data_IF_129119944013
#
_entry.id   IF_129119944013
#
_cell.length_a   1.000
_cell.length_b   1.000
_cell.length_c   1.000
_cell.angle_alpha   90.00
_cell.angle_beta   90.00
_cell.angle_gamma   90.00
#
_symmetry.space_group_name_H-M   'P 1'
#
loop_
_entity.id
_entity.type
_entity.pdbx_description
1 polymer ?
#
# COMPACT_ATOMS: atom_id res chain seq x y z
N UNK A 1 -22.50 -0.84 27.43
CA UNK A 1 -23.18 -1.90 26.70
C UNK A 1 -24.32 -1.00 25.42
N UNK A 2 -24.35 0.06 25.05
CA UNK A 2 -25.43 0.83 24.60
C UNK A 2 -25.43 0.86 22.63
N UNK A 3 -24.10 0.42 22.39
CA UNK A 3 -24.32 0.33 20.56
C UNK A 3 -24.52 -1.09 20.19
N UNK A 4 -24.37 -1.96 20.71
CA UNK A 4 -24.80 -2.82 20.48
C UNK A 4 -26.38 -2.96 20.38
N UNK A 5 -27.06 -2.96 20.43
CA UNK A 5 -28.70 -2.83 21.05
C UNK A 5 -29.47 -1.65 19.92
N UNK A 6 -28.11 -1.02 19.00
CA UNK A 6 -28.68 0.09 18.30
C UNK A 6 -28.71 -0.82 17.05
N UNK A 7 -27.50 -1.68 16.67
CA UNK A 7 -27.86 -2.08 15.64
C UNK A 7 -29.31 -3.27 15.27
N UNK A 8 -29.38 -3.37 16.34
CA UNK A 8 -31.18 -4.74 16.52
C UNK A 8 -32.08 -4.08 15.70
N UNK A 9 -32.25 -2.77 16.04
CA UNK A 9 -33.61 -1.98 15.61
C UNK A 9 -33.75 -1.28 14.48
N UNK A 10 -32.33 -1.29 13.28
CA UNK A 10 -32.65 -0.52 11.87
C UNK A 10 -32.46 -1.60 10.78
N UNK A 11 -32.04 -3.45 11.01
CA UNK A 11 -31.66 -4.25 9.80
C UNK A 11 -31.04 -3.55 8.76
N UNK A 12 -29.81 -2.79 8.65
CA UNK A 12 -29.60 -2.21 8.12
C UNK A 12 -27.86 -2.94 8.38
N UNK A 13 -27.22 -3.62 8.34
CA UNK A 13 -26.07 -3.98 8.10
C UNK A 13 -25.17 -3.09 7.88
N UNK A 14 -24.62 -2.12 8.28
CA UNK A 14 -23.89 -1.00 7.62
C UNK A 14 -22.74 -1.84 6.81
N UNK A 15 -22.81 -0.79 5.37
CA UNK A 15 -21.61 -1.47 4.42
C UNK A 15 -20.08 -1.23 5.12
N UNK A 16 -19.26 -1.69 5.34
CA UNK A 16 -18.06 -1.54 5.49
C UNK A 16 -17.45 -0.84 4.87
N UNK A 17 -16.34 0.49 4.74
CA UNK A 17 -15.93 1.30 3.91
C UNK A 17 -14.32 1.27 4.20
N UNK A 18 -14.00 1.45 2.84
CA UNK A 18 -12.43 1.07 2.66
C UNK A 18 -11.82 2.00 1.73
N UNK A 19 -10.85 2.85 2.41
CA UNK A 19 -10.31 3.72 1.15
C UNK A 19 -8.72 3.08 0.55
N UNK A 20 -9.00 3.32 -0.51
CA UNK A 20 -7.57 2.55 -1.15
C UNK A 20 -6.44 3.45 -2.27
N UNK A 21 -6.13 3.76 -2.21
CA UNK A 21 -4.97 4.95 -2.91
C UNK A 21 -4.65 4.70 -3.97
N UNK A 22 -4.20 4.92 -4.96
CA UNK A 22 -3.31 4.71 -6.32
C UNK A 22 -4.46 3.42 -7.33
N UNK A 23 -5.62 4.04 -7.30
CA UNK A 23 -6.99 3.37 -7.95
C UNK A 23 -6.87 3.20 -9.45
N UNK A 24 -5.71 4.47 -10.05
CA UNK A 24 -6.27 4.42 -11.21
C UNK A 24 -5.37 3.39 -12.43
N UNK A 25 -4.85 2.57 -11.69
CA UNK A 25 -4.38 1.17 -12.60
C UNK A 25 -3.62 0.46 -11.24
N UNK A 26 -3.30 -1.04 -12.17
CA UNK A 26 -2.45 -1.63 -11.50
C UNK A 26 -3.25 -2.53 -10.08
N UNK A 27 -2.64 -2.67 -9.36
CA UNK A 27 -2.79 -3.53 -8.00
C UNK A 27 -3.87 -2.48 -7.19
N UNK A 28 -3.93 -1.15 -7.40
CA UNK A 28 -5.21 -0.19 -6.56
C UNK A 28 -6.08 -0.54 -7.28
N UNK A 29 -6.56 -0.78 -8.58
CA UNK A 29 -7.45 -0.83 -8.95
C UNK A 29 -8.22 -2.36 -9.48
N UNK A 30 -7.41 -3.56 -9.45
CA UNK A 30 -7.73 -4.58 -9.09
C UNK A 30 -7.93 -4.85 -7.37
N UNK A 31 -7.42 -4.43 -6.49
CA UNK A 31 -8.04 -4.48 -5.44
C UNK A 31 -9.59 -3.93 -5.09
N UNK A 32 -9.66 -2.02 -5.72
CA UNK A 32 -11.07 -1.80 -5.32
C UNK A 32 -11.98 -2.81 -6.47
N UNK A 33 -11.99 -3.42 -7.52
CA UNK A 33 -12.65 -4.50 -8.13
C UNK A 33 -13.30 -5.54 -7.05
N UNK A 34 -12.12 -5.97 -6.69
CA UNK A 34 -12.38 -7.57 -5.45
C UNK A 34 -12.99 -7.17 -4.13
N UNK A 35 -12.61 -5.97 -3.87
CA UNK A 35 -13.19 -5.82 -2.35
C UNK A 35 -14.79 -5.04 -2.56
N UNK A 36 -15.23 -4.97 -3.56
CA UNK A 36 -16.41 -4.06 -4.06
C UNK A 36 -16.85 -5.33 -4.29
N UNK A 37 -16.49 -6.42 -5.06
CA UNK A 37 -17.02 -7.83 -5.34
C UNK A 37 -17.58 -8.45 -3.77
N UNK A 38 -16.75 -8.15 -2.82
CA UNK A 38 -16.61 -8.75 -1.36
C UNK A 38 -17.87 -8.10 -0.90
N UNK A 39 -18.67 -6.69 -1.24
CA UNK A 39 -19.47 -6.33 -0.53
C UNK A 39 -18.86 -4.91 -0.01
N UNK A 40 -17.28 -4.26 -0.20
CA UNK A 40 -17.21 -3.32 0.54
C UNK A 40 -17.74 -2.31 -0.18
N UNK A 41 -18.34 -0.70 0.39
CA UNK A 41 -17.89 0.12 0.05
C UNK A 41 -16.25 0.76 -0.41
N UNK A 42 -16.35 0.88 -1.24
CA UNK A 42 -14.67 1.44 -1.58
C UNK A 42 -14.67 2.97 -2.29
N UNK A 43 -14.08 3.64 -1.45
CA UNK A 43 -13.62 5.05 -1.74
C UNK A 43 -12.17 5.07 -2.46
N UNK A 44 -11.80 4.96 -3.62
CA UNK A 44 -10.96 5.09 -4.71
C UNK A 44 -10.09 5.91 -5.16
N UNK A 45 -8.89 6.20 -4.20
CA UNK A 45 -8.18 7.52 -3.96
C UNK A 45 -7.36 7.54 -5.45
N UNK A 46 -7.08 8.56 -6.26
CA UNK A 46 -6.56 8.93 -7.28
C UNK A 46 -6.27 10.22 -7.46
N UNK A 47 -4.99 10.62 -8.03
CA UNK A 47 -4.06 11.73 -8.23
C UNK A 47 -4.89 12.61 -8.91
N UNK A 48 -5.25 12.36 -10.32
CA UNK A 48 -5.95 13.15 -11.20
C UNK A 48 -7.32 12.95 -11.19
N UNK A 49 -8.44 14.22 -11.54
CA UNK A 49 -9.20 14.69 -11.51
C UNK A 49 -10.05 13.38 -12.58
N UNK A 50 -9.57 13.28 -13.68
CA UNK A 50 -10.03 12.36 -14.59
C UNK A 50 -10.07 11.08 -14.43
N UNK A 51 -9.09 10.72 -13.43
CA UNK A 51 -9.31 9.20 -13.00
C UNK A 51 -10.05 9.46 -12.26
N UNK A 52 -10.44 10.03 -11.16
CA UNK A 52 -11.57 9.85 -9.95
C UNK A 52 -12.79 9.83 -10.74
N UNK A 53 -13.27 10.79 -11.90
CA UNK A 53 -14.86 10.70 -12.77
C UNK A 53 -14.83 8.93 -13.46
N UNK A 54 -13.52 8.62 -13.91
CA UNK A 54 -13.59 7.04 -13.99
C UNK A 54 -13.52 6.30 -13.16
N UNK A 55 -13.40 6.61 -11.64
CA UNK A 55 -13.64 5.39 -10.34
C UNK A 55 -15.09 5.63 -10.92
N UNK A 56 -15.48 6.88 -10.77
CA UNK A 56 -17.02 7.39 -10.31
C UNK A 56 -18.18 6.48 -11.27
N UNK A 57 -17.76 6.47 -12.60
CA UNK A 57 -18.11 5.96 -14.11
C UNK A 57 -17.99 4.47 -13.55
N UNK A 58 -17.05 3.96 -12.64
CA UNK A 58 -17.06 2.21 -12.38
C UNK A 58 -17.99 2.11 -11.29
N UNK A 59 -18.85 3.08 -10.67
CA UNK A 59 -19.61 2.93 -9.16
C UNK A 59 -18.61 3.05 -7.95
N UNK A 60 -17.69 3.53 -7.89
CA UNK A 60 -16.59 3.80 -6.71
C UNK A 60 -17.15 5.27 -6.13
N UNK A 61 -16.71 5.53 -5.08
CA UNK A 61 -17.12 6.33 -4.81
C UNK A 61 -15.56 6.87 -4.85
N UNK A 62 -15.11 8.25 -5.73
CA UNK A 62 -13.76 8.37 -6.06
C UNK A 62 -13.48 9.76 -5.30
N UNK A 63 -12.18 10.05 -4.96
CA UNK A 63 -11.38 11.00 -3.63
C UNK A 63 -10.27 11.05 -4.28
N UNK A 64 -10.42 12.74 -4.68
CA UNK A 64 -8.98 13.35 -5.12
C UNK A 64 -8.43 13.27 -4.24
N UNK A 65 -6.74 12.66 -3.97
CA UNK A 65 -5.59 12.68 -3.08
C UNK A 65 -4.43 12.40 -3.99
N UNK A 66 -3.46 13.56 -3.83
CA UNK A 66 -1.89 13.23 -3.88
C UNK A 66 -1.18 13.11 -2.87
N UNK A 67 -0.41 12.12 -2.24
CA UNK A 67 0.31 11.90 -1.74
C UNK A 67 1.54 12.45 -1.17
N UNK A 68 2.14 13.65 -2.21
CA UNK A 68 2.99 14.47 -1.88
C UNK A 68 2.69 15.69 -1.62
N UNK A 69 1.80 15.67 -1.82
CA UNK A 69 1.03 17.25 -0.77
C UNK A 69 0.02 17.11 0.69
N UNK A 70 0.85 17.32 1.33
CA UNK A 70 0.49 17.57 2.80
C UNK A 70 -1.40 17.92 2.39
N UNK A 71 -1.44 19.18 1.63
CA UNK A 71 -3.15 19.80 1.63
C UNK A 71 -3.83 18.85 1.19
N UNK A 72 -2.97 18.63 0.23
CA UNK A 72 -4.27 17.38 -0.53
C UNK A 72 -4.48 15.99 0.08
N UNK A 73 -3.49 15.57 1.07
CA UNK A 73 -3.68 14.80 1.98
C UNK A 73 -4.99 14.79 3.05
N UNK A 74 -4.76 15.97 3.62
CA UNK A 74 -5.56 16.40 4.83
C UNK A 74 -6.90 16.65 4.56
N UNK A 75 -7.45 17.09 2.64
CA UNK A 75 -9.02 17.60 2.19
C UNK A 75 -8.77 16.22 1.96
N UNK A 76 -8.41 15.70 1.32
CA UNK A 76 -9.06 13.49 0.86
C UNK A 76 -9.41 13.21 2.18
N UNK A 77 -8.84 13.44 3.82
CA UNK A 77 -8.72 12.73 4.99
C UNK A 77 -9.94 13.46 5.25
N UNK A 78 -10.33 14.60 5.45
CA UNK A 78 -11.88 15.25 5.75
C UNK A 78 -13.20 14.47 4.83
N UNK A 79 -12.76 14.87 3.80
CA UNK A 79 -14.21 14.19 2.75
C UNK A 79 -14.16 12.89 2.81
N UNK A 80 -13.34 11.79 3.17
CA UNK A 80 -13.72 10.43 3.15
C UNK A 80 -13.95 10.00 5.01
N UNK A 81 -13.95 11.17 5.35
CA UNK A 81 -14.42 11.30 7.31
C UNK A 81 -15.95 11.34 6.78
N UNK A 82 -16.32 12.47 6.41
CA UNK A 82 -17.57 13.14 6.25
C UNK A 82 -18.45 11.97 5.06
N UNK A 83 -18.06 11.15 4.17
CA UNK A 83 -18.39 10.23 2.84
C UNK A 83 -18.51 9.20 4.17
N UNK A 84 -17.76 8.67 5.19
CA UNK A 84 -17.98 7.29 5.92
C UNK A 84 -19.21 7.86 7.30
N UNK A 85 -19.24 8.57 7.52
CA UNK A 85 -20.08 9.64 8.72
C UNK A 85 -19.51 8.89 9.90
N UNK A 86 -17.60 9.17 9.72
CA UNK A 86 -16.58 9.06 11.07
C UNK A 86 -16.68 7.37 11.51
N UNK A 87 -17.07 6.31 10.39
CA UNK A 87 -17.06 5.00 10.33
C UNK A 87 -16.45 4.39 9.16
N UNK A 88 -14.85 4.60 8.87
CA UNK A 88 -14.28 3.84 8.28
C UNK A 88 -13.96 2.69 9.23
N UNK A 89 -13.93 1.46 7.61
CA UNK A 89 -13.29 -0.08 8.23
C UNK A 89 -12.02 0.22 8.26
N UNK A 90 -11.48 0.40 7.05
CA UNK A 90 -10.40 0.32 6.53
C UNK A 90 -9.47 1.26 5.43
N UNK A 91 -8.11 1.01 5.36
CA UNK A 91 -7.08 1.54 4.52
C UNK A 91 -5.97 0.97 4.05
N UNK A 92 -6.19 0.71 2.14
CA UNK A 92 -4.97 0.55 1.56
C UNK A 92 -4.34 1.16 1.06
N UNK A 93 -2.85 1.63 1.57
CA UNK A 93 -1.87 2.65 0.95
C UNK A 93 -1.13 1.93 0.22
N UNK A 94 -1.61 1.66 -1.00
CA UNK A 94 -0.94 1.42 -2.40
C UNK A 94 -0.42 1.83 -3.35
N UNK A 95 -0.81 3.70 -3.35
CA UNK A 95 -0.04 4.53 -4.16
C UNK A 95 1.44 4.50 -3.65
N UNK A 96 1.90 4.84 -4.97
CA UNK A 96 3.91 4.89 -4.88
C UNK A 96 4.67 4.59 -6.05
N UNK A 97 5.67 5.56 -5.87
CA UNK A 97 6.69 5.36 -7.21
C UNK A 97 7.78 5.04 -6.72
N UNK A 98 8.62 4.36 -7.61
CA UNK A 98 9.95 4.02 -7.53
C UNK A 98 11.03 5.20 -8.16
N UNK A 99 11.47 5.32 -7.54
CA UNK A 99 13.06 6.78 -7.95
C UNK A 99 14.08 5.77 -8.20
N UNK A 100 15.23 5.49 -9.31
CA UNK A 100 16.22 4.79 -9.79
C UNK A 100 17.19 5.14 -9.75
N UNK A 101 18.46 4.85 -9.76
CA UNK A 101 19.31 5.84 -9.98
C UNK A 101 20.57 4.98 -8.94
N UNK A 102 22.02 5.40 -9.17
CA UNK A 102 23.36 5.35 -8.38
C UNK A 102 22.99 6.25 -6.93
N UNK A 103 23.18 5.61 -6.20
CA UNK A 103 22.54 6.59 -4.67
C UNK A 103 23.71 7.94 -5.13
N UNK A 104 25.05 8.29 -5.12
CA UNK A 104 25.81 9.11 -5.79
C UNK A 104 24.94 10.06 -6.64
N UNK A 105 24.43 9.76 -7.43
CA UNK A 105 23.45 10.94 -7.72
C UNK A 105 22.06 11.27 -7.74
N UNK A 106 21.70 10.72 -6.74
CA UNK A 106 20.45 11.25 -6.61
C UNK A 106 20.40 12.23 -5.22
N UNK A 107 19.90 13.09 -6.05
CA UNK A 107 19.82 14.33 -5.01
C UNK A 107 18.99 14.63 -3.56
N UNK A 108 19.40 15.33 -2.71
CA UNK A 108 18.32 15.63 -1.74
C UNK A 108 16.96 15.78 -2.07
N UNK A 109 16.71 16.45 -2.60
CA UNK A 109 14.91 16.96 -3.11
C UNK A 109 14.71 15.61 -3.94
N UNK A 110 15.14 14.99 -4.39
CA UNK A 110 14.65 13.74 -4.73
C UNK A 110 14.62 12.30 -4.13
N UNK A 111 15.09 12.63 -2.88
CA UNK A 111 15.27 11.59 -1.92
C UNK A 111 13.94 11.95 -1.25
N UNK A 112 13.46 13.47 -0.94
CA UNK A 112 12.56 13.76 -0.15
C UNK A 112 11.38 13.45 -0.89
N UNK A 113 11.41 13.69 -2.15
CA UNK A 113 10.05 12.95 -3.43
C UNK A 113 9.95 11.76 -3.55
N UNK A 114 10.93 11.16 -3.23
CA UNK A 114 10.20 9.79 -2.96
C UNK A 114 10.06 8.82 -1.76
N UNK A 115 10.44 9.97 -0.41
CA UNK A 115 9.65 9.74 1.09
C UNK A 115 8.41 10.45 1.14
N UNK A 116 7.89 11.28 0.53
CA UNK A 116 6.84 12.26 0.34
C UNK A 116 5.47 11.21 0.21
N UNK A 117 5.85 10.97 -1.18
CA UNK A 117 4.75 10.29 -1.48
C UNK A 117 4.60 8.69 -0.81
N UNK A 118 5.78 7.82 -0.93
CA UNK A 118 5.63 6.24 -0.33
C UNK A 118 5.83 6.35 1.35
N UNK A 119 6.11 7.10 1.98
CA UNK A 119 5.96 6.87 3.60
C UNK A 119 5.30 8.25 3.97
N UNK A 120 5.73 9.76 4.20
CA UNK A 120 5.16 10.62 5.01
C UNK A 120 3.52 10.67 4.34
N UNK A 121 3.36 10.74 3.29
CA UNK A 121 1.94 11.03 2.11
C UNK A 121 1.06 9.67 3.28
N UNK A 122 1.35 8.56 3.18
CA UNK A 122 0.38 7.31 3.78
C UNK A 122 0.63 7.31 5.10
N UNK A 123 1.58 7.98 6.23
CA UNK A 123 1.52 8.05 7.38
C UNK A 123 0.73 9.06 7.67
N UNK A 124 0.54 10.55 7.10
CA UNK A 124 -0.02 11.84 7.22
C UNK A 124 -1.86 10.92 6.96
N UNK A 125 -1.67 10.33 6.09
CA UNK A 125 -3.28 9.45 5.70
C UNK A 125 -4.06 8.98 6.81
N UNK A 126 -3.08 8.13 7.09
CA UNK A 126 -3.47 7.39 7.89
C UNK A 126 -3.54 7.39 9.70
N UNK A 127 -2.62 8.39 9.72
CA UNK A 127 -3.06 9.37 11.20
C UNK A 127 -4.49 9.83 11.32
N UNK A 128 -4.30 10.48 10.37
CA UNK A 128 -5.97 11.40 10.13
C UNK A 128 -6.90 10.46 10.31
N UNK A 129 -6.99 9.70 9.33
CA UNK A 129 -7.83 8.63 9.38
C UNK A 129 -7.68 7.62 10.43
N UNK A 130 -6.78 7.80 11.01
CA UNK A 130 -7.31 6.20 12.44
C UNK A 130 -8.17 6.72 13.32
N UNK A 131 -8.81 8.03 13.99
CA UNK A 131 -9.52 8.33 14.55
C UNK A 131 -11.03 8.11 14.00
N UNK A 132 -11.52 7.75 12.73
CA UNK A 132 -12.53 7.34 12.55
C UNK A 132 -12.84 5.69 12.85
N UNK A 133 -11.74 5.35 12.81
CA UNK A 133 -11.22 3.76 12.78
C UNK A 133 -11.33 3.28 14.32
N UNK A 134 -11.00 3.51 15.58
CA UNK A 134 -11.21 3.38 16.28
C UNK A 134 -11.86 2.75 17.68
N UNK A 135 -13.01 3.87 17.50
CA UNK A 135 -14.15 3.47 18.11
C UNK A 135 -15.11 2.27 17.98
N UNK A 136 -14.91 1.69 16.27
CA UNK A 136 -15.73 0.95 16.43
C UNK A 136 -15.03 -0.85 16.59
N UNK A 137 -13.39 -0.58 17.43
CA UNK A 137 -12.87 -1.79 17.66
C UNK A 137 -12.99 -3.23 16.90
N UNK A 138 -12.59 -2.84 15.79
CA UNK A 138 -12.57 -3.53 14.48
C UNK A 138 -11.72 -2.75 12.98
N UNK A 139 -10.78 -2.77 12.75
CA UNK A 139 -10.70 -2.62 11.32
C UNK A 139 -9.11 -2.66 10.49
N UNK A 140 -8.73 -2.34 9.52
CA UNK A 140 -7.46 -2.96 8.46
C UNK A 140 -7.16 -1.42 7.65
N UNK A 141 -5.75 -2.05 8.63
CA UNK A 141 -4.69 -1.07 7.58
C UNK A 141 -3.48 -1.97 6.96
N UNK A 142 -4.08 -1.97 5.74
CA UNK A 142 -2.80 -2.75 4.67
C UNK A 142 -1.90 -1.80 3.86
N UNK A 143 -0.63 -1.95 4.19
CA UNK A 143 0.85 -1.54 3.09
C UNK A 143 1.02 -1.45 2.06
N UNK A 144 1.19 -0.93 0.98
CA UNK A 144 1.88 -1.73 -0.44
C UNK A 144 3.63 -1.63 0.61
N UNK A 145 4.12 -2.59 0.61
CA UNK A 145 5.95 -2.58 1.03
C UNK A 145 5.98 -3.35 -0.68
N UNK A 146 7.33 -3.59 -0.52
CA UNK A 146 7.85 -4.68 -1.70
C UNK A 146 9.33 -5.34 -0.78
N UNK A 147 9.43 -6.70 -1.68
CA UNK A 147 10.74 -7.07 -1.16
C UNK A 147 11.70 -6.18 -1.28
N UNK A 148 11.71 -4.92 -1.77
CA UNK A 148 12.51 -3.60 -2.01
C UNK A 148 12.77 -3.17 0.03
N UNK A 149 11.44 -3.55 0.39
CA UNK A 149 11.47 -3.46 2.15
C UNK A 149 12.42 -4.16 2.67
N UNK A 150 12.44 -5.64 2.17
CA UNK A 150 13.57 -6.46 3.20
C UNK A 150 15.07 -6.91 2.68
N UNK A 151 14.96 -6.44 1.41
CA UNK A 151 16.68 -6.06 0.83
C UNK A 151 16.64 -4.67 -0.01
N UNK A 152 18.30 -4.34 -0.38
CA UNK A 152 18.31 -3.72 -1.11
C UNK A 152 19.41 -4.21 -2.59
N UNK A 153 18.90 -3.46 -3.71
CA UNK A 153 20.06 -3.64 -4.81
C UNK A 153 20.57 -2.43 -5.63
N UNK A 154 21.60 -2.43 -6.18
CA UNK A 154 22.54 -1.42 -6.79
C UNK A 154 21.10 -0.77 -7.34
N UNK A 155 21.53 0.89 -7.37
CA UNK A 155 20.45 1.63 -8.45
C UNK A 155 18.98 1.68 -7.83
N UNK A 156 18.74 1.23 -7.03
CA UNK A 156 17.31 1.09 -6.20
C UNK A 156 17.78 1.40 -4.83
N UNK A 157 18.08 2.27 -4.54
CA UNK A 157 18.98 2.87 -2.88
C UNK A 157 17.48 3.44 -2.28
N UNK A 158 17.43 4.71 -2.87
CA UNK A 158 15.91 5.53 -2.33
C UNK A 158 14.43 4.65 -2.41
N UNK A 159 14.56 4.10 -3.47
CA UNK A 159 13.27 3.27 -3.10
C UNK A 159 12.91 2.22 -2.33
N UNK A 160 14.28 1.46 -1.87
CA UNK A 160 14.40 0.49 -0.72
C UNK A 160 14.35 1.01 0.44
N UNK A 161 15.02 2.34 0.73
CA UNK A 161 14.70 3.14 1.82
C UNK A 161 13.82 3.99 2.48
N UNK A 162 12.66 3.56 1.48
CA UNK A 162 11.19 4.60 1.49
C UNK A 162 10.29 3.31 2.36
N UNK A 163 10.98 2.17 1.32
CA UNK A 163 9.94 0.67 2.00
C UNK A 163 10.33 0.25 3.46
N UNK A 164 12.01 0.24 3.41
CA UNK A 164 12.04 -0.19 4.89
C UNK A 164 11.98 0.90 6.37
N UNK A 165 11.62 1.91 5.23
CA UNK A 165 11.21 2.61 6.54
C UNK A 165 9.84 2.58 6.78
N UNK A 166 8.90 2.09 5.73
CA UNK A 166 7.42 1.75 5.75
C UNK A 166 7.42 0.62 6.78
N UNK A 167 8.20 -0.77 6.61
CA UNK A 167 8.54 -1.92 7.12
C UNK A 167 8.40 -1.98 8.38
N UNK A 168 9.12 -0.77 9.18
CA UNK A 168 9.65 -0.01 10.41
C UNK A 168 8.46 0.64 10.99
N UNK A 169 7.78 0.94 10.05
CA UNK A 169 6.95 2.24 10.83
C UNK A 169 5.50 1.09 10.89
N UNK A 170 5.53 0.07 10.38
CA UNK A 170 4.01 -0.53 10.36
C UNK A 170 4.10 -1.64 11.35
N UNK A 171 5.65 -1.95 11.27
CA UNK A 171 5.83 -3.06 12.60
C UNK A 171 5.44 -2.05 14.08
N UNK A 172 5.37 -1.05 14.24
CA UNK A 172 5.36 -0.26 15.52
C UNK A 172 4.16 0.25 15.80
N UNK A 173 3.33 0.70 14.49
CA UNK A 173 1.99 0.81 14.40
C UNK A 173 1.10 -0.48 15.25
N UNK A 174 1.51 -1.33 14.39
CA UNK A 174 1.00 -3.18 14.73
C UNK A 174 0.97 -3.40 16.38
N UNK A 175 2.20 -2.78 17.00
CA UNK A 175 1.98 -2.98 18.78
C UNK A 175 1.39 -2.02 18.98
N UNK A 176 1.46 -1.10 18.66
CA UNK A 176 1.37 0.40 19.55
C UNK A 176 -0.93 0.20 19.70
N UNK A 177 -1.45 -0.86 17.98
CA UNK A 177 -2.86 -0.42 18.00
C UNK A 177 -3.13 -2.21 18.56
N UNK A 178 -2.40 -2.87 19.08
CA UNK A 178 -2.82 -4.48 19.57
C UNK A 178 -3.92 -4.62 20.51
N UNK A 179 -4.71 -3.51 21.46
CA UNK A 179 -5.49 -3.48 21.72
C UNK A 179 -6.75 -2.95 21.42
N UNK A 180 -6.80 -2.44 20.16
CA UNK A 180 -7.43 -1.84 19.33
C UNK A 180 -8.80 -2.27 18.78
N UNK A 181 -8.40 -3.41 18.06
CA UNK A 181 -8.76 -4.45 17.06
C UNK A 181 -8.61 -4.33 15.65
N UNK A 182 -7.82 -3.00 15.39
CA UNK A 182 -7.47 -2.83 14.25
C UNK A 182 -6.20 -3.76 14.00
N UNK A 183 -6.23 -4.15 12.54
CA UNK A 183 -5.01 -4.95 12.30
C UNK A 183 -4.22 -4.10 11.52
N UNK A 184 -2.90 -4.49 11.65
CA UNK A 184 -1.98 -3.80 10.43
C UNK A 184 -1.22 -5.02 9.81
N UNK A 185 -1.03 -5.20 8.57
CA UNK A 185 -0.52 -5.76 7.20
C UNK A 185 0.25 -5.21 5.91
N UNK A 186 1.34 -5.62 5.73
CA UNK A 186 2.27 -5.19 5.07
C UNK A 186 2.25 -6.90 4.23
N UNK A 187 1.75 -5.52 2.43
CA UNK A 187 1.93 -6.79 1.21
C UNK A 187 3.24 -6.38 0.86
N UNK A 188 4.16 -7.53 0.62
CA UNK A 188 5.34 -7.76 -0.16
C UNK A 188 5.27 -8.36 -1.61
N UNK A 189 5.08 -7.22 -2.66
CA UNK A 189 4.79 -8.12 -3.84
C UNK A 189 6.80 -7.97 -4.46
N UNK A 190 7.03 -9.07 -5.10
CA UNK A 190 8.40 -9.03 -6.12
C UNK A 190 7.96 -8.51 -7.11
N UNK A 191 8.55 -8.58 -8.24
CA UNK A 191 8.57 -8.15 -9.66
C UNK A 191 6.93 -8.78 -9.72
N UNK A 192 5.97 -7.55 -10.10
CA UNK A 192 4.76 -7.43 -10.31
C UNK A 192 4.49 -6.79 -11.48
N UNK A 193 3.21 -7.25 -13.05
CA UNK A 193 3.14 -6.44 -14.13
C UNK A 193 2.38 -5.07 -13.73
N UNK A 194 2.84 -4.38 -13.67
CA UNK A 194 2.34 -3.25 -13.41
C UNK A 194 2.56 -2.08 -14.16
N UNK A 195 1.68 -0.71 -14.08
CA UNK A 195 2.34 0.61 -14.78
C UNK A 195 3.17 1.42 -13.96
N UNK A 196 3.80 0.66 -12.86
CA UNK A 196 4.70 0.91 -11.55
C UNK A 196 6.14 0.91 -12.46
N UNK A 197 6.39 -0.12 -13.13
CA UNK A 197 7.53 -0.12 -14.13
C UNK A 197 7.56 0.58 -14.86
N UNK A 198 6.61 0.66 -15.73
CA UNK A 198 6.43 2.16 -16.45
C UNK A 198 6.57 3.27 -16.09
N UNK A 199 6.22 3.85 -15.10
CA UNK A 199 6.34 5.17 -14.60
C UNK A 199 8.10 5.08 -13.99
N UNK A 200 8.43 4.02 -13.36
CA UNK A 200 10.06 4.13 -12.58
C UNK A 200 10.94 4.27 -14.23
N UNK A 201 10.81 3.53 -15.14
CA UNK A 201 11.61 3.92 -16.76
C UNK A 201 11.34 5.33 -17.12
N UNK A 202 10.45 6.54 -16.74
CA UNK A 202 9.91 7.81 -17.20
C UNK A 202 11.04 9.01 -16.03
N UNK A 203 11.70 8.08 -14.89
CA UNK A 203 12.27 9.07 -13.87
C UNK A 203 13.31 8.58 -14.38
N UNK A 204 14.25 7.90 -14.97
CA UNK A 204 14.96 7.77 -14.72
C UNK A 204 16.07 8.27 -16.74
N UNK A 205 16.74 9.31 -16.40
CA UNK A 205 17.91 10.00 -17.74
C UNK A 205 18.45 8.77 -18.48
N UNK A 206 17.71 8.51 -19.55
CA UNK A 206 18.78 7.69 -20.65
C UNK A 206 19.15 6.09 -20.80
N UNK A 207 18.62 5.65 -19.88
CA UNK A 207 18.66 3.97 -20.09
C UNK A 207 17.61 3.22 -19.41
N UNK A 208 16.61 2.83 -19.76
CA UNK A 208 15.70 1.80 -19.31
C UNK A 208 16.46 0.71 -18.20
N UNK A 209 15.99 0.24 -16.86
CA UNK A 209 16.25 -0.62 -16.40
C UNK A 209 15.38 -1.91 -16.83
N UNK A 210 16.69 -2.04 -18.10
CA UNK A 210 16.69 -3.92 -18.28
C UNK A 210 16.61 -4.75 -17.13
N UNK A 211 15.88 -5.51 -16.76
CA UNK A 211 15.81 -6.76 -15.35
C UNK A 211 15.40 -7.69 -16.58
N UNK A 212 17.20 -8.04 -17.10
CA UNK A 212 16.55 -9.57 -17.96
C UNK A 212 17.36 -10.75 -17.19
N UNK A 213 16.91 -10.32 -15.55
CA UNK A 213 17.58 -11.19 -14.54
C UNK A 213 16.43 -12.52 -14.27
N UNK A 214 16.74 -13.41 -13.45
CA UNK A 214 16.16 -14.36 -13.34
C UNK A 214 14.76 -14.43 -12.74
N UNK A 215 15.03 -12.60 -12.25
CA UNK A 215 13.57 -12.39 -11.49
C UNK A 215 12.48 -11.92 -12.67
N UNK A 216 13.05 -11.87 -13.77
CA UNK A 216 11.94 -11.96 -14.51
C UNK A 216 10.45 -12.89 -14.81
N UNK A 217 11.55 -14.23 -14.94
CA UNK A 217 11.03 -15.03 -15.25
C UNK A 217 10.04 -16.07 -13.65
N UNK A 218 9.57 -15.09 -12.81
CA UNK A 218 8.76 -14.82 -11.68
C UNK A 218 8.12 -13.75 -11.06
N UNK A 219 7.76 -13.10 -12.47
CA UNK A 219 6.96 -11.70 -12.89
C UNK A 219 5.63 -12.32 -12.70
N UNK A 220 4.31 -12.13 -11.59
CA UNK A 220 3.06 -12.10 -11.83
C UNK A 220 2.31 -10.95 -12.22
N UNK A 221 1.35 -11.56 -12.37
CA UNK A 221 0.21 -10.35 -12.41
C UNK A 221 -0.35 -9.46 -11.46
N UNK A 222 -0.91 -8.90 -11.52
CA UNK A 222 -1.31 -7.93 -10.22
C UNK A 222 -2.83 -8.89 -9.39
N UNK A 223 -2.89 -9.51 -10.01
CA UNK A 223 -4.39 -11.04 -9.36
C UNK A 223 -3.84 -11.34 -8.46
N UNK A 224 -2.46 -11.72 -8.67
CA UNK A 224 -1.56 -12.38 -6.94
C UNK A 224 -1.59 -11.23 -6.07
N UNK A 225 -1.21 -10.03 -5.66
CA UNK A 225 -1.42 -9.43 -4.81
C UNK A 225 -3.14 -9.07 -4.64
N UNK A 226 -3.32 -9.12 -5.36
CA UNK A 226 -5.23 -8.97 -4.88
C UNK A 226 -5.74 -9.85 -3.93
N UNK A 227 -5.28 -11.62 -4.47
CA UNK A 227 -5.76 -12.18 -2.73
C UNK A 227 -5.40 -12.09 -1.84
N UNK A 228 -3.91 -11.69 -1.63
CA UNK A 228 -3.16 -11.58 -0.90
C UNK A 228 -4.37 -10.17 0.23
N UNK A 229 -4.57 -9.21 -0.81
CA UNK A 229 -5.51 -7.90 0.03
C UNK A 229 -6.24 -8.39 0.13
N UNK A 230 -7.31 -9.22 -0.64
CA UNK A 230 -8.31 -9.68 -0.28
C UNK A 230 -8.41 -9.99 1.18
N UNK A 231 -7.62 -11.25 1.48
CA UNK A 231 -7.37 -12.26 2.13
C UNK A 231 -6.94 -10.92 4.18
N UNK A 232 -6.20 -10.12 3.65
CA UNK A 232 -5.96 -9.19 4.86
C UNK A 232 -6.99 -8.05 5.26
N UNK A 233 -8.14 -7.75 4.73
CA UNK A 233 -9.07 -7.28 4.50
C UNK A 233 -10.40 -8.65 4.99
N UNK A 234 -10.55 -9.45 4.55
CA UNK A 234 -12.10 -10.40 5.32
C UNK A 234 -11.37 -10.98 6.15
N UNK A 235 -10.37 -11.72 6.25
CA UNK A 235 -9.86 -12.70 7.88
C UNK A 235 -10.24 -12.09 8.90
N UNK A 236 -10.57 -13.16 9.73
CA UNK A 236 -10.37 -12.56 11.25
C UNK A 236 -9.25 -12.63 11.63
N UNK A 237 -8.92 -13.80 11.02
CA UNK A 237 -6.61 -13.38 11.71
C UNK A 237 -5.94 -13.39 10.19
N UNK A 238 -5.89 -12.18 10.02
CA UNK A 238 -4.87 -11.15 9.07
C UNK A 238 -3.29 -11.72 9.74
N UNK A 239 -2.73 -11.73 9.05
CA UNK A 239 -1.11 -12.34 8.71
C UNK A 239 -0.74 -10.69 8.89
N UNK A 240 0.15 -10.49 9.78
CA UNK A 240 1.43 -9.57 10.05
C UNK A 240 1.89 -8.84 7.99
N UNK A 241 2.24 -9.80 7.44
CA UNK A 241 2.96 -9.57 6.11
C UNK A 241 2.40 -10.97 5.45
N UNK A 242 2.34 -10.24 3.86
CA UNK A 242 2.00 -11.40 2.89
C UNK A 242 3.09 -11.40 1.89
N UNK A 243 4.12 -11.94 1.44
CA UNK A 243 5.09 -12.37 0.63
C UNK A 243 4.43 -12.78 -0.85
N UNK A 244 4.30 -11.97 -1.68
CA UNK A 244 3.61 -12.34 -2.70
C UNK A 244 3.92 -13.58 -4.02
N UNK A 245 5.35 -13.25 -3.89
CA UNK A 245 6.03 -14.01 -5.00
C UNK A 245 7.11 -15.05 -4.63
N UNK A 246 7.55 -15.90 -4.97
CA UNK A 246 8.21 -17.03 -4.82
C UNK A 246 9.92 -16.51 -4.09
N UNK A 247 10.13 -15.23 -5.13
CA UNK A 247 11.40 -14.81 -4.80
C UNK A 247 11.31 -13.75 -3.59
N UNK A 248 10.01 -12.95 -2.90
CA UNK A 248 10.06 -12.63 -1.90
C UNK A 248 10.06 -13.05 -0.63
N UNK A 249 9.60 -14.41 -0.91
CA UNK A 249 9.13 -15.74 -0.02
C UNK A 249 11.12 -16.18 0.08
N UNK A 250 11.61 -16.85 -0.58
CA UNK A 250 12.87 -16.28 -0.95
C UNK A 250 13.74 -15.84 -0.63
N UNK A 251 13.51 -14.58 -0.57
CA UNK A 251 14.94 -13.72 -0.25
C UNK A 251 14.50 -13.64 1.84
N UNK A 252 13.09 -13.32 2.37
CA UNK A 252 13.02 -13.27 3.85
C UNK A 252 13.50 -14.43 3.99
N UNK A 253 13.44 -15.87 3.40
CA UNK A 253 14.49 -16.77 4.74
C UNK A 253 15.84 -16.78 4.50
N UNK A 254 16.50 -16.39 3.02
CA UNK A 254 17.94 -16.37 2.78
C UNK A 254 18.70 -15.32 3.46
N UNK A 255 17.95 -13.80 3.80
CA UNK A 255 18.25 -13.07 4.43
C UNK A 255 18.04 -13.19 6.09
N UNK A 256 17.75 -14.28 6.91
CA UNK A 256 17.81 -14.45 7.94
C UNK A 256 19.08 -15.92 8.03
N UNK A 257 19.05 -16.49 7.19
CA UNK A 257 20.35 -17.67 7.45
C UNK A 257 22.03 -17.80 6.45
N UNK A 258 21.88 -16.26 5.95
CA UNK A 258 22.73 -16.24 5.15
C UNK A 258 23.68 -15.01 6.13
N UNK A 259 25.03 -15.08 5.89
CA UNK A 259 25.91 -13.17 6.24
C UNK A 259 25.97 -13.09 4.81
N UNK A 260 25.37 -11.34 5.66
CA UNK A 260 25.38 -10.24 4.84
C UNK A 260 26.66 -9.99 3.88
N UNK A 261 28.19 -10.75 3.42
CA UNK A 261 28.76 -10.56 2.54
C UNK A 261 28.00 -11.73 1.33
N UNK A 262 27.54 -12.96 1.58
CA UNK A 262 26.37 -13.88 0.41
C UNK A 262 25.23 -13.15 0.67
N UNK A 263 24.61 -12.50 0.98
CA UNK A 263 23.85 -11.55 0.27
C UNK A 263 24.64 -10.45 -0.76
N UNK A 264 25.25 -9.98 -0.22
CA UNK A 264 25.30 -8.85 -1.30
C UNK A 264 26.21 -9.21 -2.80
N UNK A 265 26.72 -10.81 -2.66
CA UNK A 265 26.89 -11.41 -3.77
C UNK A 265 25.98 -12.23 -4.44
N UNK A 266 24.99 -12.56 -4.14
CA UNK A 266 23.69 -12.42 -4.37
C UNK A 266 22.95 -11.74 -5.36
N UNK A 267 23.23 -10.27 -4.51
CA UNK A 267 21.67 -9.37 -4.54
C UNK A 267 22.67 -8.66 -5.76
N UNK A 268 24.03 -9.01 -5.85
CA UNK A 268 24.78 -7.39 -6.77
C UNK A 268 24.70 -8.51 -8.46
N UNK A 269 24.43 -9.68 -8.73
CA UNK A 269 24.10 -10.17 -10.07
C UNK A 269 25.51 -11.24 -10.18
#
# INVERSE_FOLDING_TARGET
MTHKATEILTGKVMQKSVLITGCSSGIGLESALELKRQGFHVLAGCRKPDDVERMNSMGFTGVLIDLDSPESVDRAADEVIALTDNCLYGIFNNAGFGMYGPLSTISRAQMEQQFSANFFGAHQLTMRLLPAMLPHGEGRIVMTSSVMGLISTPGRGAYSASKYALEAWSDALRMELRHSGIKVSLIEPGPIRTRFTDNVNQTQSDKPVENPGIAARFTLGPEAVVDKVRHAFISEKPKMRYPVTLVTWAVMVLKRLLPGRVMDKILQG
#
